data_IF_272240355060
#
_entry.id   IF_272240355060
#
_cell.length_a   1.000
_cell.length_b   1.000
_cell.length_c   1.000
_cell.angle_alpha   90.00
_cell.angle_beta   90.00
_cell.angle_gamma   90.00
#
_symmetry.space_group_name_H-M   'P 1'
#
loop_
_entity.id
_entity.type
_entity.pdbx_description
1 polymer ?
#
# COMPACT_ATOMS: atom_id res chain seq x y z
N UNK A 1 -26.73 19.88 -6.44
CA UNK A 1 -25.48 20.08 -6.55
C UNK A 1 -24.62 21.23 -5.55
N UNK A 2 -24.60 20.19 -4.60
CA UNK A 2 -23.33 21.03 -3.54
C UNK A 2 -22.63 19.99 -2.51
N UNK A 3 -21.54 19.24 -3.09
CA UNK A 3 -20.95 18.04 -2.06
C UNK A 3 -19.41 17.74 -2.42
N UNK A 4 -19.04 18.73 -3.76
CA UNK A 4 -17.82 18.08 -3.64
C UNK A 4 -16.29 19.35 -3.69
N UNK A 5 -16.77 20.16 -2.74
CA UNK A 5 -15.29 21.48 -2.23
C UNK A 5 -15.06 20.69 -1.07
N UNK A 6 -15.47 20.10 -0.54
CA UNK A 6 -14.63 19.49 0.90
C UNK A 6 -13.37 18.42 1.05
N UNK A 7 -13.71 17.48 0.17
CA UNK A 7 -12.96 16.83 -0.36
C UNK A 7 -10.73 16.67 -0.47
N UNK A 8 -11.13 17.80 -1.16
CA UNK A 8 -9.86 18.30 -2.19
C UNK A 8 -9.04 19.08 -1.15
N UNK A 9 -9.57 19.84 0.13
CA UNK A 9 -9.30 20.72 1.36
C UNK A 9 -8.12 18.85 2.04
N UNK A 10 -8.54 18.12 2.56
CA UNK A 10 -8.11 17.04 3.66
C UNK A 10 -6.99 16.27 2.75
N UNK A 11 -6.69 16.15 1.41
CA UNK A 11 -5.84 15.72 1.19
C UNK A 11 -4.74 16.49 0.48
N UNK A 12 -5.12 18.11 0.34
CA UNK A 12 -3.64 18.35 0.43
C UNK A 12 -2.88 19.09 1.96
N UNK A 13 -3.64 18.19 2.97
CA UNK A 13 -2.88 18.81 4.08
C UNK A 13 -2.23 17.32 4.57
N UNK A 14 -2.54 15.95 3.71
CA UNK A 14 -2.10 14.54 4.19
C UNK A 14 -0.40 14.72 3.14
N UNK A 15 -0.70 15.43 1.85
CA UNK A 15 0.67 15.34 1.10
C UNK A 15 1.51 16.37 1.42
N UNK A 16 1.19 17.22 1.82
CA UNK A 16 2.31 18.40 2.47
C UNK A 16 2.69 17.94 3.91
N UNK A 17 2.23 16.36 4.62
CA UNK A 17 2.71 16.38 6.12
C UNK A 17 3.43 15.11 5.52
N UNK A 18 3.19 14.54 4.92
CA UNK A 18 4.70 13.64 4.21
C UNK A 18 5.53 14.11 3.67
N UNK A 19 5.68 14.98 2.65
CA UNK A 19 6.34 15.80 2.41
C UNK A 19 7.34 16.13 3.22
N UNK A 20 7.22 17.06 4.31
CA UNK A 20 7.85 17.61 5.22
C UNK A 20 8.81 16.52 6.24
N UNK A 21 7.88 15.08 6.26
CA UNK A 21 8.59 14.29 7.19
C UNK A 21 10.04 13.55 6.31
N UNK A 22 9.79 13.73 4.79
CA UNK A 22 11.01 12.85 4.23
C UNK A 22 11.83 14.38 4.15
N UNK A 23 11.85 15.90 3.80
CA UNK A 23 12.94 16.37 3.58
C UNK A 23 13.53 16.80 5.42
N UNK A 24 12.82 16.28 6.35
CA UNK A 24 13.42 16.68 7.80
C UNK A 24 14.48 15.44 7.84
N UNK A 25 14.50 14.34 7.46
CA UNK A 25 14.98 12.78 7.44
C UNK A 25 16.42 12.97 6.47
N UNK A 26 16.51 14.06 5.34
CA UNK A 26 17.40 14.41 4.49
C UNK A 26 18.58 14.98 5.50
N UNK A 27 18.14 15.98 6.23
CA UNK A 27 18.99 16.89 7.23
C UNK A 27 20.03 16.51 8.27
N UNK A 28 19.81 15.14 8.61
CA UNK A 28 19.70 14.24 9.81
C UNK A 28 21.04 13.09 9.72
N UNK A 29 20.91 13.01 8.92
CA UNK A 29 22.31 11.55 8.18
C UNK A 29 23.75 12.36 7.73
N UNK A 30 23.82 13.33 7.90
CA UNK A 30 25.60 13.18 7.99
C UNK A 30 26.59 12.58 8.68
N UNK A 31 26.87 11.85 8.70
CA UNK A 31 27.60 10.68 9.80
C UNK A 31 28.91 10.59 8.92
N UNK A 32 30.26 10.92 9.61
CA UNK A 32 31.57 11.09 9.13
C UNK A 32 31.77 9.34 8.58
N UNK A 33 32.63 9.19 7.35
CA UNK A 33 33.10 7.45 7.17
C UNK A 33 34.22 7.46 7.97
N UNK A 34 35.06 8.48 9.10
CA UNK A 34 35.72 7.77 9.60
C UNK A 34 36.49 6.87 10.94
N UNK A 35 35.59 5.99 11.40
CA UNK A 35 35.24 5.46 12.65
C UNK A 35 35.20 3.63 12.38
N UNK A 36 36.29 3.07 12.63
CA UNK A 36 36.83 2.03 12.60
C UNK A 36 35.67 1.11 13.78
N UNK A 37 35.37 -0.26 13.76
CA UNK A 37 34.34 -0.86 15.02
C UNK A 37 35.52 -1.70 15.63
N UNK A 38 35.58 -0.77 17.00
CA UNK A 38 35.76 -1.63 17.80
C UNK A 38 35.55 -2.92 18.21
N UNK A 39 36.56 -3.80 18.31
CA UNK A 39 36.71 -5.09 18.31
C UNK A 39 36.42 -5.93 19.53
N UNK A 40 35.75 -6.77 20.27
CA UNK A 40 35.26 -7.75 21.58
C UNK A 40 35.37 -8.69 21.01
N UNK A 41 36.14 -9.25 21.11
CA UNK A 41 36.74 -10.93 21.55
C UNK A 41 36.24 -11.40 23.10
N UNK A 42 35.20 -12.52 23.30
CA UNK A 42 35.77 -13.23 24.91
C UNK A 42 34.12 -13.76 25.52
N UNK A 43 34.49 -14.99 24.86
CA UNK A 43 33.91 -16.46 25.85
C UNK A 43 32.48 -16.48 26.27
N UNK A 44 32.42 -18.08 26.40
CA UNK A 44 31.98 -19.07 27.55
C UNK A 44 30.30 -19.14 27.42
N UNK A 45 29.87 -20.49 26.92
CA UNK A 45 28.45 -21.03 27.44
C UNK A 45 28.18 -21.46 28.92
N UNK A 46 27.11 -21.56 29.26
CA UNK A 46 26.79 -22.74 30.05
C UNK A 46 25.63 -23.35 29.38
N UNK A 47 26.21 -25.08 29.58
CA UNK A 47 24.89 -26.15 29.62
C UNK A 47 23.84 -25.85 30.80
N UNK A 48 22.86 -25.93 31.05
CA UNK A 48 22.12 -26.18 31.92
C UNK A 48 21.34 -27.47 32.19
N UNK A 49 21.58 -28.43 33.15
CA UNK A 49 20.99 -29.90 33.33
C UNK A 49 19.70 -29.33 34.05
N UNK A 50 18.49 -29.96 33.86
CA UNK A 50 17.22 -29.69 34.50
C UNK A 50 16.66 -31.36 35.20
N UNK A 51 16.65 -31.92 36.21
CA UNK A 51 16.75 -32.52 36.97
C UNK A 51 15.62 -32.34 38.21
N UNK A 52 14.53 -32.89 38.44
CA UNK A 52 13.40 -33.40 38.94
C UNK A 52 12.73 -32.62 39.71
N UNK A 53 11.79 -32.67 39.50
CA UNK A 53 10.70 -33.61 40.78
C UNK A 53 8.91 -33.78 40.26
N UNK A 54 9.14 -35.22 40.87
CA UNK A 54 7.79 -36.08 41.40
C UNK A 54 7.41 -35.66 43.00
N UNK A 55 5.92 -36.16 43.21
CA UNK A 55 5.87 -37.07 43.77
C UNK A 55 4.33 -37.84 43.83
N UNK A 56 4.85 -39.23 44.11
CA UNK A 56 3.97 -40.26 44.93
C UNK A 56 2.65 -40.67 44.78
N UNK A 57 2.90 -42.37 44.94
CA UNK A 57 1.46 -43.39 45.34
C UNK A 57 1.50 -43.95 44.02
N UNK A 58 1.57 -45.38 44.48
CA UNK A 58 1.72 -46.41 45.33
C UNK A 58 0.97 -47.87 44.93
N UNK A 59 1.98 -48.98 44.60
CA UNK A 59 1.63 -50.22 44.69
C UNK A 59 2.82 -51.17 44.62
N UNK A 60 3.39 -52.00 45.43
CA UNK A 60 4.24 -53.07 44.62
C UNK A 60 3.25 -53.83 45.20
N UNK A 61 3.24 -55.49 44.98
CA UNK A 61 4.28 -56.65 45.83
C UNK A 61 4.72 -57.37 44.35
N UNK A 62 6.50 -57.69 44.44
CA UNK A 62 6.84 -58.45 45.53
C UNK A 62 7.14 -60.27 45.18
N UNK A 63 8.97 -60.04 44.90
CA UNK A 63 9.25 -61.51 45.03
C UNK A 63 10.59 -61.83 44.89
N UNK A 64 11.39 -62.02 46.13
CA UNK A 64 12.35 -62.46 46.24
C UNK A 64 13.22 -63.42 45.82
N UNK A 65 14.81 -63.47 45.19
CA UNK A 65 15.67 -63.78 46.42
C UNK A 65 17.05 -64.02 45.11
N UNK A 66 18.28 -63.42 45.64
CA UNK A 66 19.29 -63.61 44.91
C UNK A 66 20.11 -64.87 44.66
N UNK A 67 21.03 -65.12 43.87
CA UNK A 67 21.73 -66.02 43.58
C UNK A 67 23.00 -66.17 42.89
N UNK A 68 24.39 -65.67 43.19
CA UNK A 68 25.57 -65.39 42.58
C UNK A 68 25.62 -66.57 41.74
N UNK A 69 26.17 -66.23 40.86
CA UNK A 69 27.01 -67.24 39.57
C UNK A 69 28.36 -66.45 38.97
N UNK A 70 29.60 -66.72 39.36
CA UNK A 70 30.43 -66.12 38.49
C UNK A 70 30.86 -66.53 37.00
N UNK A 71 31.33 -65.66 35.99
CA UNK A 71 31.24 -65.66 34.59
C UNK A 71 31.88 -66.66 33.74
N UNK A 72 31.28 -67.22 32.65
CA UNK A 72 31.96 -68.07 31.82
C UNK A 72 32.30 -66.86 30.37
N UNK A 73 33.37 -66.54 29.98
CA UNK A 73 34.16 -66.29 28.96
C UNK A 73 33.33 -65.46 27.65
N UNK A 74 33.65 -64.26 27.78
CA UNK A 74 34.46 -63.90 26.48
C UNK A 74 34.36 -64.05 25.26
N UNK A 75 32.96 -63.49 25.26
CA UNK A 75 32.62 -63.24 23.88
C UNK A 75 32.80 -61.98 23.33
N UNK A 76 34.01 -60.99 23.27
CA UNK A 76 34.02 -59.60 22.41
C UNK A 76 32.89 -59.75 21.48
N UNK A 77 31.98 -58.85 21.65
CA UNK A 77 30.82 -58.64 20.51
C UNK A 77 31.92 -58.11 18.93
N UNK A 78 31.28 -58.67 17.95
CA UNK A 78 32.60 -58.08 17.23
C UNK A 78 32.54 -56.32 16.57
N UNK A 79 33.85 -55.69 16.39
CA UNK A 79 33.84 -54.69 16.24
C UNK A 79 32.16 -53.98 15.43
N UNK A 80 31.39 -53.36 15.58
CA UNK A 80 30.41 -52.90 14.77
C UNK A 80 31.37 -51.55 14.12
N UNK A 81 31.64 -52.17 13.03
CA UNK A 81 32.03 -51.01 11.96
C UNK A 81 31.47 -49.96 11.97
N UNK A 82 31.93 -48.84 12.56
CA UNK A 82 30.89 -47.90 12.41
C UNK A 82 31.59 -47.65 10.78
N UNK A 83 30.21 -48.41 9.66
CA UNK A 83 30.15 -47.65 8.35
C UNK A 83 29.99 -46.19 8.41
N UNK A 84 30.69 -45.44 8.02
CA UNK A 84 30.01 -44.02 7.97
C UNK A 84 28.91 -44.18 6.89
N UNK A 85 27.74 -43.75 6.90
CA UNK A 85 26.97 -43.55 5.96
C UNK A 85 27.18 -42.84 4.92
N UNK A 86 27.10 -43.11 3.64
CA UNK A 86 27.38 -42.59 2.50
C UNK A 86 26.84 -41.63 3.38
N UNK A 87 27.59 -39.99 2.31
CA UNK A 87 26.87 -38.72 2.49
C UNK A 87 25.48 -39.01 1.68
N UNK A 88 24.56 -38.72 1.66
CA UNK A 88 22.70 -38.97 1.72
C UNK A 88 23.39 -37.68 0.06
N UNK A 89 23.15 -38.28 -0.71
CA UNK A 89 23.54 -37.31 -2.12
C UNK A 89 22.94 -35.93 -1.88
N UNK A 90 21.81 -35.79 -1.14
CA UNK A 90 20.63 -34.24 -1.19
C UNK A 90 21.63 -33.58 -0.34
N UNK A 91 21.78 -34.35 0.56
CA UNK A 91 23.14 -33.40 1.57
C UNK A 91 24.52 -32.78 0.82
N UNK A 92 25.33 -33.92 -0.09
CA UNK A 92 26.35 -33.12 -0.86
C UNK A 92 25.97 -32.69 -1.51
N UNK A 93 24.61 -32.05 -2.42
CA UNK A 93 23.75 -31.32 -3.33
C UNK A 93 24.01 -30.28 -2.31
N UNK A 94 23.38 -30.21 -1.83
CA UNK A 94 23.45 -28.74 -0.81
C UNK A 94 24.28 -28.24 -0.28
N UNK A 95 25.08 -28.89 0.21
CA UNK A 95 26.67 -28.48 0.95
C UNK A 95 27.58 -27.61 -0.59
N UNK A 96 27.41 -28.27 -1.64
CA UNK A 96 28.35 -27.77 -2.78
C UNK A 96 27.42 -26.43 -3.35
N UNK A 97 26.01 -26.44 -3.27
CA UNK A 97 25.71 -25.20 -3.36
C UNK A 97 26.22 -23.92 -2.28
N UNK A 98 26.36 -24.36 -0.66
CA UNK A 98 26.66 -23.40 -0.10
C UNK A 98 28.44 -23.12 0.21
N UNK A 99 29.10 -23.96 -0.56
CA UNK A 99 30.67 -23.45 -0.64
C UNK A 99 30.63 -22.33 -2.00
N UNK A 100 29.65 -22.57 -3.06
CA UNK A 100 29.37 -21.44 -3.93
C UNK A 100 28.57 -20.63 -3.64
N UNK A 101 27.81 -20.34 -2.47
CA UNK A 101 27.44 -19.02 -1.91
C UNK A 101 28.63 -18.02 -1.33
N UNK A 102 29.38 -19.17 -0.11
CA UNK A 102 30.14 -18.44 0.28
C UNK A 102 31.74 -17.94 0.01
N UNK A 103 31.46 -17.88 -1.37
CA UNK A 103 32.45 -17.15 -2.66
C UNK A 103 31.83 -16.73 -3.44
N UNK A 104 31.73 -15.04 -3.36
CA UNK A 104 31.31 -13.88 -4.17
C UNK A 104 31.43 -14.19 -5.92
N UNK A 105 32.74 -14.76 -6.04
CA UNK A 105 33.48 -15.18 -7.47
C UNK A 105 33.03 -15.84 -7.79
N UNK A 106 32.15 -16.88 -7.31
CA UNK A 106 31.10 -18.35 -7.75
C UNK A 106 29.82 -18.23 -8.19
N UNK A 107 29.12 -17.36 -7.59
CA UNK A 107 27.70 -16.87 -7.54
C UNK A 107 26.96 -16.97 -8.50
N UNK A 108 27.44 -16.22 -9.50
CA UNK A 108 27.05 -17.18 -10.88
C UNK A 108 27.28 -18.63 -11.55
N UNK A 109 27.80 -19.46 -10.78
CA UNK A 109 27.45 -20.71 -10.64
C UNK A 109 26.65 -21.33 -9.87
N UNK A 110 26.84 -20.51 -8.67
CA UNK A 110 25.64 -20.99 -7.72
C UNK A 110 24.25 -20.52 -8.07
N UNK A 111 23.97 -19.89 -8.29
CA UNK A 111 23.14 -19.25 -9.01
C UNK A 111 22.52 -20.63 -10.11
N UNK A 112 23.35 -21.15 -11.09
CA UNK A 112 22.76 -21.70 -12.03
C UNK A 112 22.19 -23.09 -11.34
N UNK A 113 23.09 -23.43 -10.47
CA UNK A 113 23.30 -24.07 -9.41
C UNK A 113 22.15 -24.45 -8.81
N UNK A 114 21.64 -23.42 -7.90
CA UNK A 114 20.31 -23.24 -7.26
C UNK A 114 19.15 -23.11 -7.88
N UNK A 115 19.31 -22.55 -9.56
CA UNK A 115 17.83 -22.64 -10.38
C UNK A 115 17.73 -24.20 -10.60
N UNK A 116 18.86 -25.11 -10.98
CA UNK A 116 18.91 -26.15 -11.75
C UNK A 116 17.98 -27.17 -10.22
N UNK A 117 18.49 -26.90 -9.71
CA UNK A 117 18.02 -27.82 -8.02
C UNK A 117 16.49 -27.43 -7.82
N UNK A 118 16.03 -25.99 -7.60
CA UNK A 118 15.05 -25.49 -7.52
C UNK A 118 13.84 -26.31 -8.46
N UNK A 119 13.89 -26.52 -9.89
CA UNK A 119 13.14 -27.37 -10.76
C UNK A 119 13.35 -28.38 -10.82
N UNK A 120 14.29 -29.58 -10.41
CA UNK A 120 14.40 -30.82 -10.77
C UNK A 120 14.89 -31.28 -9.10
N UNK A 121 15.27 -30.98 -8.48
CA UNK A 121 15.68 -31.41 -7.12
C UNK A 121 14.68 -31.99 -6.24
N UNK A 122 14.94 -33.46 -5.23
CA UNK A 122 14.11 -33.77 -3.98
C UNK A 122 13.85 -32.41 -3.62
N UNK A 123 12.81 -32.24 -2.60
CA UNK A 123 12.19 -31.44 -1.63
C UNK A 123 12.91 -30.79 -0.69
N UNK A 124 13.68 -31.28 -0.40
CA UNK A 124 14.79 -30.81 0.61
C UNK A 124 15.68 -29.87 -0.43
N UNK A 125 16.22 -30.59 -1.76
CA UNK A 125 17.26 -29.66 -2.70
C UNK A 125 16.11 -28.28 -3.14
N UNK A 126 15.30 -28.38 -3.05
CA UNK A 126 14.24 -27.67 -3.79
C UNK A 126 14.02 -26.33 -2.85
N UNK A 127 14.00 -26.69 -1.27
CA UNK A 127 13.93 -25.99 -0.12
C UNK A 127 15.27 -24.94 0.19
N UNK A 128 16.41 -25.51 -0.10
CA UNK A 128 17.81 -25.02 -0.09
C UNK A 128 18.36 -24.39 -1.41
N UNK A 129 17.37 -24.85 -2.39
CA UNK A 129 17.50 -23.65 -3.61
C UNK A 129 16.69 -22.56 -3.24
N UNK A 130 15.59 -22.76 -3.18
CA UNK A 130 14.92 -21.65 -2.80
C UNK A 130 15.26 -20.55 -1.73
N UNK A 131 16.25 -21.24 -0.55
CA UNK A 131 16.60 -20.24 -0.07
C UNK A 131 17.51 -19.60 -0.21
N UNK A 132 18.66 -20.18 -1.19
CA UNK A 132 19.91 -19.68 -2.35
C UNK A 132 19.31 -18.33 -2.92
N UNK A 133 18.03 -18.69 -3.83
CA UNK A 133 17.86 -17.65 -4.43
C UNK A 133 17.59 -16.68 -3.92
N UNK A 134 16.92 -16.53 -2.63
CA UNK A 134 16.99 -15.58 -1.80
C UNK A 134 17.91 -14.61 -2.11
N UNK A 135 19.38 -15.12 -1.47
CA UNK A 135 20.74 -13.98 -1.59
C UNK A 135 20.87 -13.76 -2.59
N UNK A 136 20.95 -14.75 -4.38
CA UNK A 136 21.19 -14.44 -5.32
C UNK A 136 20.71 -13.54 -5.98
N UNK A 137 19.53 -13.22 -5.81
CA UNK A 137 18.35 -12.37 -6.61
C UNK A 137 18.52 -12.46 -7.89
N UNK A 138 17.79 -11.18 -8.25
CA UNK A 138 17.57 -11.04 -10.14
C UNK A 138 16.86 -11.47 -10.68
N UNK A 139 16.22 -11.17 -11.51
CA UNK A 139 15.31 -11.64 -12.69
C UNK A 139 14.60 -13.31 -13.10
N UNK A 140 16.20 -13.51 -13.23
CA UNK A 140 16.21 -14.89 -13.30
C UNK A 140 15.93 -15.84 -12.22
N UNK A 141 16.28 -15.48 -11.06
CA UNK A 141 15.70 -16.17 -9.86
C UNK A 141 14.21 -15.84 -9.38
N UNK A 142 13.74 -14.20 -9.40
CA UNK A 142 11.95 -14.42 -9.41
C UNK A 142 11.33 -15.44 -10.45
N UNK A 143 11.84 -15.57 -11.65
CA UNK A 143 11.16 -16.14 -12.68
C UNK A 143 11.22 -17.98 -11.83
N UNK A 144 12.34 -18.23 -11.63
CA UNK A 144 12.90 -19.22 -10.99
C UNK A 144 11.45 -20.02 -9.86
N UNK A 145 11.64 -18.86 -8.90
CA UNK A 145 10.75 -18.93 -7.52
C UNK A 145 9.40 -19.13 -8.16
N UNK A 146 8.69 -18.24 -9.10
CA UNK A 146 7.30 -18.27 -10.19
C UNK A 146 7.31 -19.60 -9.91
N UNK A 147 8.16 -20.59 -10.91
CA UNK A 147 7.47 -22.01 -11.18
C UNK A 147 7.92 -22.70 -10.53
N UNK A 148 8.46 -22.14 -9.52
CA UNK A 148 8.59 -23.56 -7.69
C UNK A 148 7.18 -23.15 -7.14
N UNK A 149 6.89 -21.87 -7.13
CA UNK A 149 5.52 -21.90 -6.83
C UNK A 149 4.45 -22.63 -7.43
N UNK A 150 4.40 -22.68 -8.70
CA UNK A 150 3.23 -23.64 -9.99
C UNK A 150 3.70 -24.86 -9.64
N UNK A 151 4.86 -25.38 -9.38
CA UNK A 151 4.87 -27.04 -9.71
C UNK A 151 5.72 -27.75 -8.68
N UNK A 152 6.25 -27.28 -7.19
CA UNK A 152 7.07 -28.11 -6.11
C UNK A 152 5.71 -28.37 -5.47
N UNK A 153 6.06 -29.23 -4.33
CA UNK A 153 5.70 -29.63 -2.91
C UNK A 153 5.36 -28.48 -2.40
N UNK A 154 4.25 -28.22 -2.09
CA UNK A 154 3.89 -27.74 -0.67
C UNK A 154 4.92 -26.74 0.17
N UNK A 155 5.94 -26.74 0.86
CA UNK A 155 6.71 -26.32 1.78
C UNK A 155 7.60 -25.61 1.28
N UNK A 156 7.81 -26.13 -0.21
CA UNK A 156 9.13 -25.38 -0.76
C UNK A 156 8.21 -24.33 -1.80
N UNK A 157 6.91 -24.67 -2.21
CA UNK A 157 6.37 -23.89 -2.94
C UNK A 157 5.97 -22.17 -1.73
N UNK A 158 5.65 -22.72 -0.96
CA UNK A 158 5.21 -21.73 0.00
C UNK A 158 6.39 -20.73 0.38
N UNK A 159 7.57 -21.38 0.76
CA UNK A 159 9.02 -20.28 0.80
C UNK A 159 9.30 -19.98 -0.43
N UNK A 160 9.33 -20.42 -1.52
CA UNK A 160 9.28 -19.40 -2.88
C UNK A 160 8.46 -18.37 -2.68
N UNK A 161 6.78 -18.59 -2.51
CA UNK A 161 6.49 -17.03 -2.07
C UNK A 161 6.96 -16.27 -1.38
N UNK A 162 7.23 -16.88 -0.04
CA UNK A 162 8.00 -15.49 1.07
C UNK A 162 8.93 -15.55 0.53
N UNK A 163 9.82 -15.79 -0.71
CA UNK A 163 11.15 -15.19 -1.04
C UNK A 163 10.98 -14.49 -1.93
N UNK A 164 10.30 -14.69 -2.85
CA UNK A 164 9.68 -13.78 -4.33
C UNK A 164 9.13 -12.74 -3.82
N UNK A 165 8.14 -12.58 -2.97
CA UNK A 165 7.62 -11.42 -1.93
C UNK A 165 8.79 -10.23 -1.63
N UNK A 166 9.31 -11.23 -0.55
CA UNK A 166 10.48 -10.66 -0.01
C UNK A 166 11.65 -9.44 -1.10
N UNK A 167 11.95 -10.55 -2.14
CA UNK A 167 12.19 -9.93 -3.50
C UNK A 167 11.96 -8.83 -4.40
N UNK A 168 10.81 -9.06 -4.43
CA UNK A 168 9.84 -7.80 -5.39
C UNK A 168 9.68 -6.67 -4.36
N UNK A 169 10.01 -6.81 -2.87
CA UNK A 169 10.05 -5.95 -2.39
C UNK A 169 10.83 -4.80 -2.00
N UNK A 170 12.06 -5.77 -2.32
CA UNK A 170 13.54 -4.98 -2.06
C UNK A 170 13.62 -4.47 -3.40
N UNK A 171 13.42 -4.72 -4.64
CA UNK A 171 13.54 -3.96 -5.80
C UNK A 171 12.42 -3.00 -5.85
N UNK A 172 11.15 -2.49 -4.96
CA UNK A 172 10.78 -1.52 -4.85
C UNK A 172 11.17 0.30 -4.07
N UNK A 173 12.43 -0.67 -3.26
CA UNK A 173 13.46 0.55 -2.38
C UNK A 173 14.70 1.07 -3.02
N UNK A 174 15.22 -0.02 -3.86
CA UNK A 174 16.73 0.04 -4.20
C UNK A 174 16.74 1.11 -5.01
N UNK A 175 17.82 1.76 -5.22
CA UNK A 175 18.69 2.71 -6.12
C UNK A 175 18.18 2.63 -7.17
N UNK A 176 18.28 1.03 -7.91
CA UNK A 176 18.73 0.31 -9.05
C UNK A 176 17.98 -0.70 -9.20
N UNK A 177 16.33 -0.50 -9.56
CA UNK A 177 15.17 -1.56 -9.92
C UNK A 177 15.75 -2.14 -10.94
N UNK A 178 15.05 -3.85 -10.98
CA UNK A 178 15.19 -5.02 -12.02
C UNK A 178 13.87 -3.94 -12.91
N UNK A 179 14.17 -4.14 -13.82
CA UNK A 179 13.07 -3.57 -14.85
C UNK A 179 11.60 -4.64 -15.19
N UNK A 180 10.72 -3.68 -14.57
CA UNK A 180 9.65 -4.72 -14.59
C UNK A 180 8.75 -4.93 -15.75
N UNK A 181 9.03 -6.28 -15.53
CA UNK A 181 7.96 -7.44 -16.31
C UNK A 181 7.00 -8.09 -15.98
N UNK A 182 5.75 -7.26 -16.55
CA UNK A 182 4.28 -7.82 -16.26
C UNK A 182 3.67 -9.13 -16.39
N UNK A 183 4.39 -10.14 -17.45
CA UNK A 183 4.52 -11.64 -17.33
C UNK A 183 4.82 -12.18 -15.96
N UNK A 184 6.07 -11.55 -15.23
CA UNK A 184 6.23 -12.02 -14.27
C UNK A 184 5.07 -11.78 -12.91
N UNK A 185 4.68 -10.59 -12.92
CA UNK A 185 3.64 -10.35 -11.93
C UNK A 185 2.52 -11.09 -11.82
N UNK A 186 1.73 -11.27 -13.00
CA UNK A 186 0.86 -12.08 -13.41
C UNK A 186 1.09 -13.84 -13.32
N UNK A 187 2.10 -13.99 -13.69
CA UNK A 187 2.60 -15.38 -13.45
C UNK A 187 2.18 -15.77 -11.60
N UNK A 188 3.36 -14.74 -11.41
CA UNK A 188 3.00 -14.79 -9.53
C UNK A 188 1.97 -14.68 -8.77
N UNK A 189 1.26 -13.88 -9.89
CA UNK A 189 -0.58 -14.00 -9.04
C UNK A 189 -1.07 -15.45 -9.18
N UNK A 190 -1.13 -15.77 -10.54
CA UNK A 190 -1.80 -16.75 -10.38
C UNK A 190 -1.20 -17.79 -10.24
N UNK A 191 0.34 -18.05 -10.22
CA UNK A 191 0.89 -19.17 -9.04
C UNK A 191 0.77 -18.84 -7.40
N UNK A 192 -0.03 -18.02 -6.84
CA UNK A 192 -0.07 -17.91 -5.51
C UNK A 192 -1.12 -18.96 -5.02
N UNK A 193 -1.37 -19.55 -4.04
CA UNK A 193 -1.25 -20.55 -3.56
C UNK A 193 -2.99 -20.71 -2.64
N UNK A 194 -3.21 -19.48 -2.37
CA UNK A 194 -4.54 -19.00 -1.69
C UNK A 194 -4.90 -17.11 -2.41
N UNK A 195 -6.48 -16.71 -1.83
CA UNK A 195 -6.66 -15.19 -2.25
C UNK A 195 -5.91 -14.21 -1.68
N UNK A 196 -5.55 -14.59 -0.16
CA UNK A 196 -4.47 -13.92 0.81
C UNK A 196 -3.48 -13.67 0.22
N UNK A 197 -2.88 -14.87 -0.46
CA UNK A 197 -1.53 -14.63 -0.87
C UNK A 197 -1.30 -13.82 -2.62
N UNK A 198 -2.31 -14.52 -3.27
CA UNK A 198 -2.83 -13.23 -4.31
C UNK A 198 -3.01 -11.89 -4.21
N UNK A 199 -4.07 -10.95 -3.11
CA UNK A 199 -4.43 -10.27 -2.31
C UNK A 199 -2.75 -9.76 -1.88
N UNK A 200 -1.64 -10.23 -1.18
CA UNK A 200 -0.68 -9.50 -1.44
C UNK A 200 0.08 -8.98 -1.92
N UNK A 201 -0.14 -10.14 -3.53
CA UNK A 201 0.86 -9.56 -4.90
C UNK A 201 0.34 -8.70 -5.36
N UNK A 202 -1.11 -8.67 -5.47
CA UNK A 202 -1.69 -7.28 -6.07
C UNK A 202 -1.84 -5.58 -4.89
N UNK A 203 -1.74 -5.92 -4.03
CA UNK A 203 -0.67 -4.60 -2.94
C UNK A 203 0.23 -4.29 -3.30
N UNK A 204 1.20 -5.12 -3.29
CA UNK A 204 2.70 -5.28 -3.92
C UNK A 204 2.46 -4.15 -5.09
N UNK A 205 1.86 -5.02 -6.12
CA UNK A 205 1.82 -4.11 -7.27
C UNK A 205 1.29 -2.87 -7.54
N UNK A 206 0.32 -2.62 -6.98
CA UNK A 206 -0.33 -1.21 -6.73
C UNK A 206 0.91 -0.02 -6.33
N UNK A 207 1.51 -0.85 -5.38
CA UNK A 207 2.83 0.44 -5.29
C UNK A 207 3.46 1.16 -6.28
N UNK A 208 3.65 0.21 -7.79
CA UNK A 208 4.21 0.58 -8.71
C UNK A 208 3.28 1.88 -9.55
N UNK A 209 3.61 2.28 -10.50
CA UNK A 209 2.48 3.54 -11.10
C UNK A 209 2.05 2.98 -11.94
N UNK A 210 0.91 3.73 -12.23
CA UNK A 210 -0.28 3.29 -13.29
C UNK A 210 0.09 2.21 -14.10
N UNK A 211 1.07 2.62 -15.12
CA UNK A 211 1.46 2.54 -16.08
C UNK A 211 2.00 1.23 -16.31
N UNK A 212 2.36 0.53 -14.86
CA UNK A 212 2.64 -0.92 -14.74
C UNK A 212 1.63 -1.78 -14.40
N UNK A 213 1.11 -1.04 -13.47
CA UNK A 213 0.45 -1.71 -12.71
C UNK A 213 -0.99 -2.20 -13.31
N UNK A 214 -1.34 -1.18 -13.75
CA UNK A 214 -3.14 -1.61 -14.89
C UNK A 214 -2.73 -2.77 -15.42
N UNK A 215 -2.22 -2.92 -17.06
CA UNK A 215 -2.38 -3.46 -17.80
C UNK A 215 -1.68 -5.32 -17.20
N UNK A 216 -1.21 -5.54 -15.94
CA UNK A 216 -1.22 -6.59 -15.25
C UNK A 216 -3.00 -6.83 -14.51
N UNK A 217 -3.60 -5.89 -13.97
CA UNK A 217 -4.61 -5.88 -13.53
C UNK A 217 -6.01 -6.12 -15.09
N UNK A 218 -5.66 -5.70 -15.83
CA UNK A 218 -6.40 -5.65 -16.93
C UNK A 218 -6.04 -7.22 -17.43
N UNK A 219 -4.99 -7.53 -17.37
CA UNK A 219 -4.69 -9.36 -18.20
C UNK A 219 -5.28 -10.23 -17.31
N UNK A 220 -5.56 -9.75 -15.79
CA UNK A 220 -5.68 -10.72 -14.79
C UNK A 220 -7.38 -10.54 -14.69
N UNK A 221 -8.03 -9.43 -14.98
CA UNK A 221 -9.95 -9.21 -15.30
C UNK A 221 -10.46 -10.12 -16.40
N UNK A 222 -9.23 -10.67 -17.17
CA UNK A 222 -9.73 -12.05 -18.33
C UNK A 222 -9.64 -13.04 -17.89
N UNK A 223 -8.72 -13.25 -16.41
CA UNK A 223 -8.53 -14.60 -16.51
C UNK A 223 -9.85 -15.85 -16.48
N UNK A 224 -9.86 -17.09 -16.56
CA UNK A 224 -10.99 -17.66 -15.83
C UNK A 224 -11.69 -18.02 -14.28
N UNK A 225 -10.57 -17.21 -13.51
CA UNK A 225 -10.51 -17.69 -12.01
C UNK A 225 -11.64 -16.54 -11.85
N UNK A 226 -12.60 -16.98 -11.03
CA UNK A 226 -13.98 -15.83 -11.35
C UNK A 226 -13.61 -14.68 -9.31
N UNK A 227 -12.80 -15.74 -8.90
CA UNK A 227 -11.93 -14.59 -7.97
C UNK A 227 -11.06 -13.53 -8.00
N UNK A 228 -10.25 -14.65 -9.02
CA UNK A 228 -9.11 -13.71 -9.52
C UNK A 228 -9.22 -12.23 -10.50
N UNK A 229 -10.78 -12.71 -11.07
CA UNK A 229 -11.65 -11.38 -11.44
C UNK A 229 -12.06 -10.65 -10.75
N UNK A 230 -12.47 -10.76 -9.71
CA UNK A 230 -13.63 -10.02 -8.68
C UNK A 230 -11.97 -9.42 -7.91
N UNK A 231 -10.71 -9.97 -7.90
CA UNK A 231 -9.76 -8.99 -7.31
C UNK A 231 -9.26 -8.30 -8.04
N UNK A 232 -9.02 -8.38 -9.29
CA UNK A 232 -8.43 -7.66 -10.23
C UNK A 232 -9.39 -6.49 -10.39
N UNK A 233 -10.70 -6.63 -10.40
CA UNK A 233 -11.69 -5.41 -10.31
C UNK A 233 -11.24 -4.43 -9.45
N UNK A 234 -11.61 -4.72 -7.81
CA UNK A 234 -11.10 -3.91 -6.85
C UNK A 234 -9.48 -3.27 -6.83
N UNK A 235 -8.78 -4.01 -7.23
CA UNK A 235 -7.12 -3.18 -7.05
C UNK A 235 -7.21 -2.73 -8.88
N UNK A 236 -8.18 -2.33 -9.48
CA UNK A 236 -8.33 -1.72 -10.61
C UNK A 236 -8.58 -0.12 -10.42
N UNK A 237 -9.95 -0.30 -9.70
CA UNK A 237 -10.71 0.87 -8.97
C UNK A 237 -9.67 1.50 -7.91
N UNK A 238 -9.02 0.66 -7.49
CA UNK A 238 -7.73 1.40 -6.82
C UNK A 238 -6.68 2.07 -6.70
N UNK A 239 -6.34 1.52 -8.66
CA UNK A 239 -5.05 2.19 -9.16
C UNK A 239 -4.87 3.30 -9.94
N UNK A 240 -6.92 3.23 -10.14
CA UNK A 240 -7.37 3.98 -11.19
C UNK A 240 -8.29 5.39 -10.32
N UNK A 241 -7.91 5.68 -9.09
CA UNK A 241 -8.22 6.75 -8.23
C UNK A 241 -9.49 6.48 -8.49
N UNK A 242 -9.95 5.86 -7.90
CA UNK A 242 -11.60 5.36 -8.11
C UNK A 242 -12.50 4.89 -9.09
N UNK A 243 -12.20 4.87 -10.03
CA UNK A 243 -12.28 4.78 -11.43
C UNK A 243 -12.91 3.27 -11.57
N UNK A 244 -14.52 2.93 -11.37
CA UNK A 244 -15.00 1.66 -11.95
C UNK A 244 -14.60 1.22 -13.31
N UNK A 245 -13.62 0.51 -13.18
CA UNK A 245 -13.34 -0.66 -14.82
C UNK A 245 -13.80 -1.93 -14.91
N UNK A 246 -14.55 -2.11 -15.95
CA UNK A 246 -15.22 -3.31 -15.95
C UNK A 246 -14.66 -4.06 -17.24
N UNK A 247 -14.03 -3.50 -18.13
CA UNK A 247 -13.20 -4.11 -19.16
C UNK A 247 -12.19 -3.62 -19.48
N UNK A 248 -11.54 -4.57 -20.47
CA UNK A 248 -9.83 -4.20 -21.26
C UNK A 248 -10.22 -2.77 -21.63
N UNK A 249 -11.09 -2.81 -22.88
CA UNK A 249 -10.81 -1.44 -23.64
C UNK A 249 -11.02 -0.09 -22.56
N UNK A 250 -11.88 -0.11 -21.17
CA UNK A 250 -11.92 0.50 -20.91
C UNK A 250 -10.98 0.97 -19.87
N UNK A 251 -10.24 0.12 -19.66
CA UNK A 251 -8.70 0.38 -18.93
C UNK A 251 -7.87 1.01 -19.57
N UNK A 252 -7.54 0.16 -20.80
CA UNK A 252 -6.78 0.95 -21.77
C UNK A 252 -7.04 2.44 -22.05
N UNK A 253 -8.05 2.72 -22.27
CA UNK A 253 -8.14 4.03 -22.66
C UNK A 253 -8.53 5.09 -21.57
N UNK A 254 -8.33 5.20 -20.14
CA UNK A 254 -8.31 5.49 -19.30
C UNK A 254 -6.25 5.15 -18.84
N UNK A 255 -5.74 4.50 -19.10
CA UNK A 255 -4.52 4.37 -18.79
C UNK A 255 -3.39 5.31 -20.02
N UNK A 256 -4.45 5.38 -21.33
CA UNK A 256 -3.72 6.47 -22.23
C UNK A 256 -4.20 7.89 -22.23
N UNK A 257 -5.26 8.05 -21.37
CA UNK A 257 -5.82 9.59 -21.00
C UNK A 257 -5.08 9.60 -20.28
N UNK A 258 -4.89 8.87 -18.99
CA UNK A 258 -4.52 9.12 -17.54
C UNK A 258 -2.58 9.63 -18.00
N UNK A 259 -2.15 8.83 -18.91
CA UNK A 259 -0.95 9.62 -19.11
C UNK A 259 0.02 10.22 -19.86
N UNK A 260 -1.09 10.78 -20.84
CA UNK A 260 -1.16 12.14 -21.75
C UNK A 260 -1.52 13.11 -20.49
N UNK A 261 -1.76 13.39 -20.04
CA UNK A 261 -2.06 14.06 -18.48
C UNK A 261 -0.97 13.92 -17.95
N UNK A 262 -0.94 12.73 -17.57
CA UNK A 262 0.75 13.38 -16.38
C UNK A 262 1.84 14.08 -17.41
N UNK A 263 1.90 13.69 -18.69
CA UNK A 263 2.97 14.42 -19.03
C UNK A 263 2.64 15.41 -19.87
N UNK A 264 1.38 16.25 -19.64
CA UNK A 264 1.24 17.78 -19.80
C UNK A 264 1.46 18.15 -18.74
N UNK A 265 0.51 17.47 -17.68
CA UNK A 265 1.69 18.13 -16.37
C UNK A 265 2.98 18.14 -15.70
N UNK A 266 3.73 17.52 -16.20
CA UNK A 266 4.93 16.95 -16.15
C UNK A 266 5.84 18.50 -16.87
N UNK A 267 5.52 19.04 -18.43
CA UNK A 267 5.70 19.89 -19.38
C UNK A 267 5.14 21.04 -18.98
N UNK A 268 3.86 21.39 -18.08
CA UNK A 268 3.58 22.47 -17.37
C UNK A 268 4.71 23.04 -16.52
N UNK A 269 4.66 21.61 -15.57
CA UNK A 269 5.31 21.87 -13.94
C UNK A 269 7.10 22.34 -14.44
N UNK A 270 7.33 21.95 -15.89
CA UNK A 270 9.04 21.90 -16.29
C UNK A 270 9.18 23.45 -16.58
N UNK A 271 7.87 24.53 -17.87
CA UNK A 271 7.61 25.97 -18.01
C UNK A 271 8.03 26.40 -16.50
N UNK A 272 6.80 26.17 -16.07
CA UNK A 272 6.79 27.30 -14.64
C UNK A 272 7.92 27.35 -13.70
N UNK A 273 8.80 26.11 -13.40
CA UNK A 273 10.25 25.94 -12.96
C UNK A 273 11.31 26.79 -13.84
N UNK A 274 11.25 26.75 -15.49
CA UNK A 274 12.01 27.60 -16.17
C UNK A 274 11.68 28.75 -16.20
N UNK A 275 10.09 29.58 -16.30
CA UNK A 275 9.71 30.92 -15.94
C UNK A 275 10.23 31.28 -14.66
N UNK A 276 10.09 30.50 -13.21
CA UNK A 276 10.45 30.83 -11.97
C UNK A 276 11.78 31.55 -12.05
N UNK A 277 12.97 30.21 -12.45
CA UNK A 277 14.07 30.72 -13.18
C UNK A 277 14.61 31.99 -13.76
N UNK A 278 13.51 32.45 -14.48
CA UNK A 278 13.93 33.59 -15.64
C UNK A 278 13.59 35.02 -14.87
N UNK A 279 12.50 34.68 -13.66
CA UNK A 279 11.81 35.79 -13.32
C UNK A 279 10.64 36.44 -13.89
N UNK A 280 9.72 35.61 -14.68
CA UNK A 280 8.66 35.76 -15.50
C UNK A 280 7.12 35.48 -14.39
N UNK A 281 6.91 36.87 -13.90
CA UNK A 281 5.53 36.90 -13.01
C UNK A 281 4.48 36.67 -13.74
N UNK A 282 3.95 36.39 -14.89
CA UNK A 282 3.19 35.77 -16.00
C UNK A 282 2.85 34.20 -16.13
N UNK A 283 2.18 33.95 -15.33
CA UNK A 283 2.20 32.22 -15.19
C UNK A 283 0.72 31.85 -15.65
N UNK A 284 0.72 30.85 -15.98
CA UNK A 284 -0.87 30.32 -17.32
C UNK A 284 -1.78 30.03 -15.70
N UNK A 285 -1.31 29.71 -14.67
CA UNK A 285 -2.48 28.99 -13.58
C UNK A 285 -2.74 30.60 -12.83
N UNK A 286 -1.33 31.30 -12.86
CA UNK A 286 -1.74 32.72 -12.25
C UNK A 286 -3.03 33.22 -13.04
N UNK A 287 -3.00 33.69 -14.02
CA UNK A 287 -3.79 33.86 -15.10
C UNK A 287 -5.52 33.20 -14.90
N UNK A 288 -5.56 31.99 -15.09
CA UNK A 288 -6.73 31.12 -14.61
C UNK A 288 -7.27 31.48 -13.02
N UNK A 289 -6.03 31.82 -12.05
CA UNK A 289 -6.74 31.56 -10.59
C UNK A 289 -7.32 33.63 -10.85
N UNK A 290 -6.40 34.47 -11.57
CA UNK A 290 -7.15 35.95 -11.75
C UNK A 290 -8.14 35.66 -11.96
N UNK A 291 -8.57 34.97 -12.81
CA UNK A 291 -9.57 35.02 -13.48
C UNK A 291 -10.85 34.91 -13.07
N UNK A 292 -10.32 33.97 -12.15
CA UNK A 292 -11.58 33.38 -11.19
C UNK A 292 -11.99 34.28 -10.25
N UNK A 293 -10.36 34.71 -9.57
CA UNK A 293 -11.06 36.09 -8.71
C UNK A 293 -11.95 37.33 -9.23
N UNK A 294 -11.76 37.41 -10.39
CA UNK A 294 -12.28 38.74 -10.45
C UNK A 294 -13.59 37.86 -10.95
N UNK A 295 -13.97 36.15 -11.61
CA UNK A 295 -15.49 35.91 -11.41
C UNK A 295 -15.92 36.13 -10.19
N UNK A 296 -15.54 35.91 -9.36
CA UNK A 296 -15.96 36.12 -7.91
C UNK A 296 -15.99 37.26 -7.11
N UNK A 297 -15.19 38.08 -7.48
CA UNK A 297 -15.50 39.43 -7.05
C UNK A 297 -16.59 40.03 -7.65
N UNK A 298 -17.03 39.79 -9.63
CA UNK A 298 -17.86 40.11 -10.20
C UNK A 298 -19.38 39.42 -9.42
N UNK A 299 -19.28 38.43 -8.76
CA UNK A 299 -20.36 37.68 -8.48
C UNK A 299 -20.66 38.23 -7.09
N UNK A 300 -19.52 38.50 -6.20
CA UNK A 300 -19.81 38.86 -4.50
C UNK A 300 -20.55 41.00 -5.04
N UNK A 301 -20.14 41.64 -5.92
CA UNK A 301 -20.25 42.87 -6.17
C UNK A 301 -22.02 42.68 -7.39
N UNK A 302 -22.22 41.60 -7.87
CA UNK A 302 -23.34 41.22 -8.52
C UNK A 302 -24.87 41.48 -7.04
N UNK A 303 -24.22 40.37 -6.05
CA UNK A 303 -25.51 40.21 -5.03
C UNK A 303 -25.41 41.27 -4.04
N UNK A 304 -24.28 42.05 -3.83
CA UNK A 304 -24.29 43.18 -3.04
C UNK A 304 -25.06 44.42 -3.89
N UNK A 305 -25.11 44.45 -4.69
CA UNK A 305 -26.23 45.09 -5.64
C UNK A 305 -27.72 45.13 -6.01
N UNK A 306 -27.73 43.39 -5.78
CA UNK A 306 -29.61 43.15 -6.00
C UNK A 306 -29.48 43.16 -4.42
N UNK A 307 -28.87 42.93 -3.18
CA UNK A 307 -29.35 42.94 -1.92
C UNK A 307 -29.51 44.75 -1.44
N UNK A 308 -29.34 45.42 -2.31
CA UNK A 308 -29.44 47.00 -2.22
C UNK A 308 -30.78 47.74 -2.57
N UNK A 309 -30.88 46.90 -3.87
CA UNK A 309 -31.85 47.23 -4.79
C UNK A 309 -33.54 46.62 -3.97
N UNK A 310 -33.18 45.57 -2.91
CA UNK A 310 -34.00 44.48 -2.39
C UNK A 310 -34.49 45.51 -1.07
N UNK A 311 -33.64 45.94 -0.44
CA UNK A 311 -33.41 46.74 0.68
C UNK A 311 -34.22 47.89 0.71
N UNK A 312 -33.75 48.79 -0.20
CA UNK A 312 -34.54 49.92 -0.87
C UNK A 312 -35.98 49.64 -1.31
N UNK A 313 -36.59 48.61 -1.97
CA UNK A 313 -37.99 48.10 -2.21
C UNK A 313 -38.69 47.88 -1.11
N UNK A 314 -37.75 47.33 0.19
CA UNK A 314 -38.60 46.91 1.36
C UNK A 314 -38.81 48.30 2.07
N UNK A 315 -37.87 49.49 1.94
CA UNK A 315 -37.88 50.66 2.80
C UNK A 315 -39.16 51.90 2.24
N UNK A 316 -39.07 51.26 0.42
CA UNK A 316 -40.19 52.20 -0.20
C UNK A 316 -42.01 51.67 0.37
N UNK A 317 -41.58 50.32 0.69
CA UNK A 317 -43.27 49.69 0.55
C UNK A 317 -43.42 50.42 2.20
N UNK A 318 -42.20 50.25 3.12
CA UNK A 318 -42.70 50.46 4.74
C UNK A 318 -43.14 51.80 4.76
N UNK A 319 -42.57 53.10 4.13
CA UNK A 319 -42.91 54.06 3.86
C UNK A 319 -44.40 54.46 3.74
N UNK A 320 -44.71 53.44 2.42
CA UNK A 320 -46.07 53.87 1.86
C UNK A 320 -47.13 53.37 2.51
N UNK A 321 -46.66 51.84 3.43
CA UNK A 321 -47.50 51.15 4.56
C UNK A 321 -47.72 52.57 5.53
N UNK A 322 -46.97 52.96 6.15
CA UNK A 322 -47.09 54.41 7.37
C UNK A 322 -47.89 55.36 6.71
N UNK A 323 -47.84 56.27 5.43
CA UNK A 323 -48.68 56.89 4.37
C UNK A 323 -50.08 56.45 4.86
N UNK A 324 -50.14 55.09 4.50
CA UNK A 324 -51.67 54.98 4.61
C UNK A 324 -52.43 54.58 5.48
N UNK A 325 -51.14 54.35 7.12
CA UNK A 325 -51.79 54.16 7.77
C UNK A 325 -52.59 55.39 8.65
N UNK A 326 -51.73 56.65 8.27
CA UNK A 326 -51.78 58.05 8.77
C UNK A 326 -52.98 58.87 8.39
N UNK A 327 -53.14 58.17 7.21
CA UNK A 327 -54.53 58.86 5.91
C UNK A 327 -55.98 58.14 6.54
N UNK A 328 -55.76 56.72 7.24
CA UNK A 328 -56.70 56.04 7.80
C UNK A 328 -57.36 56.33 9.19
N UNK A 329 -56.03 56.82 9.98
CA UNK A 329 -56.25 57.13 11.51
C UNK A 329 -57.00 59.04 10.87
N UNK A 330 -56.35 59.35 10.55
CA UNK A 330 -57.29 61.08 10.00
C UNK A 330 -58.55 60.75 9.34
N UNK A 331 -59.24 59.87 8.66
CA UNK A 331 -60.45 59.46 7.99
C UNK A 331 -61.11 59.58 9.44
N UNK A 332 -60.63 58.06 10.07
CA UNK A 332 -60.97 57.82 11.65
C UNK A 332 -61.79 58.93 12.69
N UNK A 333 -60.66 60.01 12.90
CA UNK A 333 -61.36 60.80 13.43
C UNK A 333 -62.21 61.64 12.93
N UNK A 334 -61.91 61.62 11.47
CA UNK A 334 -63.02 62.86 10.95
C UNK A 334 -64.14 62.11 11.30
N UNK A 335 -64.57 60.75 11.01
CA UNK A 335 -65.62 60.15 11.03
C UNK A 335 -66.43 60.29 12.49
N UNK A 336 -65.53 60.14 13.85
CA UNK A 336 -65.96 60.55 15.20
C UNK A 336 -66.53 61.55 15.58
N UNK A 337 -65.84 62.59 15.01
CA UNK A 337 -65.98 63.99 15.01
C UNK A 337 -67.57 64.42 14.29
N UNK A 338 -67.51 63.66 13.28
CA UNK A 338 -68.86 63.87 12.83
C UNK A 338 -70.13 63.29 13.49
N UNK A 339 -69.78 62.20 13.95
CA UNK A 339 -70.46 61.20 14.50
C UNK A 339 -71.02 62.13 15.75
N UNK A 340 -69.96 62.89 16.49
CA UNK A 340 -70.25 63.39 17.81
C UNK A 340 -70.73 64.82 17.89
N UNK A 341 -71.26 65.43 16.47
CA UNK A 341 -71.83 66.65 15.69
C UNK A 341 -73.56 66.15 15.62
N UNK A 342 -73.38 65.20 14.77
CA UNK A 342 -74.98 64.38 14.51
C UNK A 342 -75.30 64.30 16.54
N UNK A 343 -74.55 63.50 17.28
CA UNK A 343 -75.20 63.47 18.28
C UNK A 343 -75.82 64.34 19.11
N UNK A 344 -75.02 65.58 19.15
CA UNK A 344 -75.15 66.90 19.71
C UNK A 344 -76.24 67.31 19.04
N UNK A 345 -76.60 67.24 17.73
CA UNK A 345 -77.85 67.64 17.24
C UNK A 345 -79.23 66.61 17.45
N UNK A 346 -79.11 65.81 17.93
CA UNK A 346 -80.60 64.99 18.35
C UNK A 346 -80.38 65.16 19.84
N UNK A 347 -79.32 65.52 20.46
CA UNK A 347 -80.36 66.06 22.20
C UNK A 347 -80.78 67.49 22.61
N UNK A 348 -80.70 67.99 21.13
CA UNK A 348 -81.26 69.58 21.57
C UNK A 348 -82.97 69.56 20.86
N UNK A 349 -83.32 67.95 20.33
CA UNK A 349 -84.64 68.35 19.47
C UNK A 349 -85.95 67.22 20.34
#
# INVERSE_FOLDING_TARGET
MRLQKNTFIGLGLMVLAVAAICVAWRLTAVRDPNTPPETHQGATAPSTLQDNNLPQGGSRPDLATPLSATPPADKTPPPIAATTPAPNKEHATASALQELLDDDAKHTQARVMAMTMAVTGSDYEQLEAVNALRWLGGQDAQKTLVKVMASAGEEAATEARHVLMHLLTEDLITDSPAPFDPSLWKEAIEAAGDESEQEAFMVLLGAHPPRHAVPVLLDLLESDDDNLKQLAQEHLEANTSGEEITTREQGEEWLTEHLEEQEKIQLEEEQELAAAEEGAVDLPRFAELKKLEEEEAQKTAAAEEEEKEDQKATEEKEEEEEEEEEEEEEEEEEEEAQKAEEEKATEEN
#
